data_IF_537020132010
#
_entry.id   IF_537020132010
#
_cell.length_a   1.000
_cell.length_b   1.000
_cell.length_c   1.000
_cell.angle_alpha   90.00
_cell.angle_beta   90.00
_cell.angle_gamma   90.00
#
_symmetry.space_group_name_H-M   'P 1'
#
loop_
_entity.id
_entity.type
_entity.pdbx_description
1 polymer ?
#
# COMPACT_ATOMS: atom_id res chain seq x y z
N UNK A 1 0.39 -16.62 27.66
CA UNK A 1 0.11 -15.38 27.64
C UNK A 1 0.53 -15.29 26.52
N UNK A 2 -0.32 -14.60 25.37
CA UNK A 2 0.09 -14.20 24.39
C UNK A 2 -0.22 -12.57 24.14
N UNK A 3 1.35 -11.98 24.23
CA UNK A 3 0.75 -10.61 23.77
C UNK A 3 0.84 -10.16 22.84
N UNK A 4 -0.05 -9.56 22.35
CA UNK A 4 -0.55 -9.12 20.86
C UNK A 4 -0.34 -7.48 21.39
N UNK A 5 1.47 -7.90 20.65
CA UNK A 5 2.28 -6.50 20.12
C UNK A 5 1.48 -5.57 19.11
N UNK A 6 0.37 -5.26 18.74
CA UNK A 6 0.16 -5.07 17.59
C UNK A 6 -0.58 -2.96 18.52
N UNK A 7 1.26 -2.77 18.48
CA UNK A 7 0.85 -1.23 18.64
C UNK A 7 0.17 -0.36 17.51
N UNK A 8 -0.58 -0.12 17.07
CA UNK A 8 -0.88 0.75 16.38
C UNK A 8 0.28 2.17 16.72
N UNK A 9 0.83 2.22 15.60
CA UNK A 9 1.66 3.79 15.74
C UNK A 9 0.70 4.20 14.31
N UNK A 10 -0.47 4.66 14.96
CA UNK A 10 -1.20 5.34 14.20
C UNK A 10 -0.44 6.46 13.32
N UNK A 11 0.19 5.70 11.76
CA UNK A 11 0.66 6.77 10.62
C UNK A 11 -0.96 8.06 10.60
N UNK A 12 0.00 8.96 10.22
CA UNK A 12 -1.11 10.18 10.22
C UNK A 12 -2.52 9.82 9.01
N UNK A 13 -2.46 8.71 8.58
CA UNK A 13 -3.05 8.10 7.46
C UNK A 13 -3.92 7.33 8.04
N UNK A 14 -4.77 6.93 7.77
CA UNK A 14 -5.22 5.59 7.94
C UNK A 14 -5.65 4.47 6.58
N UNK A 15 -4.06 4.12 6.62
CA UNK A 15 -3.80 3.33 5.46
C UNK A 15 -2.92 1.99 5.78
N UNK A 16 -2.96 1.36 4.58
CA UNK A 16 -2.52 0.04 5.29
C UNK A 16 -1.49 -0.44 3.67
N UNK A 17 -0.65 -1.43 4.32
CA UNK A 17 0.05 -1.91 2.91
C UNK A 17 -0.48 -3.13 2.17
N UNK A 18 -0.37 -2.67 0.66
CA UNK A 18 -0.90 -4.29 0.29
C UNK A 18 -0.06 -4.91 -0.16
N UNK A 19 -0.04 -5.86 -0.81
CA UNK A 19 1.07 -6.74 -2.03
C UNK A 19 1.33 -6.30 -3.27
N UNK A 20 1.01 -4.55 -3.46
CA UNK A 20 1.80 -4.35 -4.58
C UNK A 20 2.70 -3.63 -4.48
N UNK A 21 3.58 -3.99 -5.59
CA UNK A 21 5.50 -3.50 -5.18
C UNK A 21 5.86 -3.47 -6.63
N UNK A 22 6.70 -2.24 -6.92
CA UNK A 22 7.72 -2.18 -8.28
C UNK A 22 9.39 -2.35 -7.54
N UNK A 23 9.72 -3.25 -8.38
CA UNK A 23 11.38 -3.28 -8.30
C UNK A 23 12.14 -2.67 -9.42
N UNK A 24 11.62 -1.87 -10.23
CA UNK A 24 12.24 -1.45 -11.34
C UNK A 24 11.94 -2.31 -12.79
N UNK A 25 11.26 -2.80 -12.53
CA UNK A 25 10.11 -3.71 -13.58
C UNK A 25 9.18 -3.10 -14.03
N UNK A 26 8.33 -2.32 -13.25
CA UNK A 26 7.08 -2.32 -12.84
C UNK A 26 6.16 -2.68 -11.96
N UNK A 27 5.17 -2.19 -11.64
CA UNK A 27 4.07 -2.21 -10.96
C UNK A 27 3.50 -3.79 -11.20
N UNK A 28 3.59 -4.95 -9.77
CA UNK A 28 3.45 -6.20 -9.78
C UNK A 28 2.83 -6.60 -8.64
N UNK A 29 2.17 -7.49 -8.21
CA UNK A 29 1.49 -7.91 -7.13
C UNK A 29 2.29 -9.43 -6.76
N UNK A 30 2.40 -9.30 -5.35
CA UNK A 30 3.40 -10.44 -4.79
C UNK A 30 2.79 -11.57 -4.69
N UNK A 31 1.52 -12.22 -5.30
CA UNK A 31 0.97 -12.87 -5.55
C UNK A 31 1.23 -13.46 -6.65
N UNK A 32 2.25 -12.81 -7.71
CA UNK A 32 1.85 -13.18 -9.26
C UNK A 32 0.64 -13.36 -9.92
N UNK A 33 -0.30 -12.21 -9.23
CA UNK A 33 -1.72 -12.43 -10.40
C UNK A 33 -1.60 -10.64 -10.96
N UNK A 34 -1.59 -11.22 -12.35
CA UNK A 34 -1.57 -9.91 -13.33
C UNK A 34 -2.38 -8.61 -12.64
N UNK A 35 -1.08 -7.68 -13.23
CA UNK A 35 -1.94 -6.03 -12.78
C UNK A 35 -2.85 -5.88 -14.16
N UNK A 36 -4.44 -6.31 -13.93
CA UNK A 36 -5.27 -5.40 -14.48
C UNK A 36 -5.61 -4.17 -14.12
N UNK A 37 -6.26 -3.97 -12.96
CA UNK A 37 -6.89 -3.06 -12.37
C UNK A 37 -6.14 -2.06 -11.48
N UNK A 38 -6.03 -0.89 -11.84
CA UNK A 38 -5.27 0.11 -10.90
C UNK A 38 -6.23 1.19 -10.33
N UNK A 39 -5.64 1.73 -9.08
CA UNK A 39 -6.67 2.75 -8.63
C UNK A 39 -5.47 3.48 -7.55
N UNK A 40 -4.70 4.44 -8.15
CA UNK A 40 -4.13 5.39 -8.05
C UNK A 40 -4.73 6.39 -7.41
N UNK A 41 -4.00 7.25 -6.64
CA UNK A 41 -4.07 9.07 -6.45
C UNK A 41 -3.68 9.45 -8.07
N UNK A 42 -4.16 10.61 -8.18
CA UNK A 42 -4.34 11.36 -9.30
C UNK A 42 -2.75 11.83 -9.11
N UNK A 43 -2.34 12.19 -7.95
CA UNK A 43 -1.20 12.99 -7.71
C UNK A 43 0.31 12.17 -7.56
N UNK A 44 -0.23 10.53 -7.70
CA UNK A 44 1.22 9.83 -7.85
C UNK A 44 0.26 8.75 -8.87
N UNK A 45 0.88 8.92 -10.07
CA UNK A 45 0.73 8.08 -11.32
C UNK A 45 1.37 6.74 -11.15
N UNK A 46 1.05 5.68 -11.80
CA UNK A 46 1.59 4.59 -11.78
C UNK A 46 3.19 4.57 -12.13
N UNK A 47 3.71 5.33 -12.16
CA UNK A 47 5.29 6.05 -13.19
C UNK A 47 6.47 6.35 -11.91
N UNK A 48 5.46 6.13 -10.90
CA UNK A 48 6.68 6.77 -9.40
C UNK A 48 7.38 5.09 -9.06
N UNK A 49 8.61 5.50 -9.76
CA UNK A 49 9.71 4.21 -9.68
C UNK A 49 10.19 3.99 -8.05
N UNK A 50 9.95 4.82 -7.28
CA UNK A 50 10.88 4.17 -6.11
C UNK A 50 10.32 3.10 -6.00
N UNK A 51 11.47 2.53 -4.70
CA UNK A 51 11.39 0.78 -4.20
C UNK A 51 10.39 0.93 -3.77
N UNK A 52 9.40 1.64 -2.97
CA UNK A 52 8.50 1.45 -1.92
C UNK A 52 7.47 0.80 -1.88
N UNK A 53 6.56 0.09 -1.29
CA UNK A 53 5.27 -0.56 -1.00
C UNK A 53 4.33 0.30 -1.26
N UNK A 54 3.05 -0.22 -2.00
CA UNK A 54 2.02 0.60 -2.05
C UNK A 54 0.96 0.44 -1.10
N UNK A 55 0.51 1.55 -0.57
CA UNK A 55 -0.32 1.69 0.34
C UNK A 55 -1.87 1.54 -0.50
N UNK A 56 -2.62 1.57 0.94
CA UNK A 56 -4.20 1.99 0.25
C UNK A 56 -4.97 2.30 1.77
N UNK A 57 -5.74 3.23 1.06
CA UNK A 57 -6.43 3.94 2.19
C UNK A 57 -6.77 5.04 2.10
N UNK A 58 -6.46 6.27 3.51
CA UNK A 58 -6.51 8.02 3.62
C UNK A 58 -4.94 7.93 2.62
N UNK A 59 -4.94 8.91 1.60
CA UNK A 59 -4.07 9.89 1.15
C UNK A 59 -3.47 10.55 1.57
N UNK A 60 -2.50 11.37 1.54
CA UNK A 60 -1.51 12.79 1.85
C UNK A 60 -2.51 13.42 2.15
N UNK A 61 -3.54 13.65 0.91
CA UNK A 61 -4.41 14.90 0.53
C UNK A 61 -5.67 13.86 1.19
N UNK A 62 -6.50 14.27 2.21
CA UNK A 62 -7.82 14.22 2.30
C UNK A 62 -8.47 14.18 1.35
N UNK A 63 -8.40 14.57 -0.15
CA UNK A 63 -9.25 14.46 -0.87
C UNK A 63 -9.23 12.62 -1.51
N UNK A 64 -8.18 12.27 -1.24
CA UNK A 64 -7.98 11.08 -1.99
C UNK A 64 -8.17 10.01 -0.80
N UNK A 65 -9.45 9.47 -0.81
CA UNK A 65 -9.91 8.16 -0.31
C UNK A 65 -9.86 6.88 -0.73
N UNK A 66 -9.61 6.02 0.02
CA UNK A 66 -9.59 4.25 -0.48
C UNK A 66 -8.66 4.38 -1.89
N UNK A 67 -7.68 4.92 -2.07
CA UNK A 67 -6.53 5.18 -3.05
C UNK A 67 -5.72 4.48 -2.98
N UNK A 68 -4.46 3.99 -4.11
CA UNK A 68 -3.89 3.52 -3.72
C UNK A 68 -2.32 5.10 -4.16
N UNK A 69 -1.38 4.34 -3.13
CA UNK A 69 -0.36 5.57 -2.99
C UNK A 69 1.43 4.78 -2.98
N UNK A 70 2.20 5.63 -2.92
CA UNK A 70 3.56 5.77 -2.19
C UNK A 70 3.72 6.16 -1.32
N UNK A 71 4.30 5.54 0.00
CA UNK A 71 5.13 6.25 1.11
C UNK A 71 6.34 5.48 1.43
N UNK A 72 7.20 6.44 1.98
CA UNK A 72 8.56 5.33 2.10
C UNK A 72 8.35 4.84 4.12
N UNK A 73 6.96 5.35 4.76
CA UNK A 73 6.84 4.82 6.15
C UNK A 73 6.79 3.41 6.00
N UNK A 74 7.68 2.40 6.62
CA UNK A 74 7.84 1.60 7.38
C UNK A 74 6.87 1.53 8.17
N UNK A 75 6.07 2.16 8.87
CA UNK A 75 5.23 1.79 10.04
C UNK A 75 3.49 0.90 9.66
N UNK A 76 3.51 1.48 8.38
CA UNK A 76 2.06 0.99 7.98
C UNK A 76 1.92 -0.73 8.33
N UNK A 77 0.70 -0.85 9.06
CA UNK A 77 -0.12 -1.50 8.92
C UNK A 77 -0.03 -2.67 8.04
N UNK A 78 -0.53 -4.35 7.66
CA UNK A 78 0.15 -4.82 5.98
C UNK A 78 -1.50 -5.66 6.47
N UNK A 79 -2.13 -5.80 4.70
CA UNK A 79 -3.07 -6.72 4.53
C UNK A 79 -2.73 -7.79 4.11
N UNK A 80 -3.00 -9.16 4.61
CA UNK A 80 -3.05 -10.41 3.95
C UNK A 80 -4.37 -10.98 2.98
N UNK A 81 -3.86 -11.62 2.27
CA UNK A 81 -4.92 -11.70 1.26
C UNK A 81 -4.71 -13.36 1.09
N UNK A 82 -5.64 -14.82 1.63
CA UNK A 82 -5.81 -16.00 1.41
C UNK A 82 -6.85 -16.36 0.28
N UNK A 83 -6.40 -16.89 -0.72
CA UNK A 83 -7.27 -17.76 -1.74
C UNK A 83 -7.91 -19.18 -0.81
N UNK A 84 -9.46 -19.17 -1.22
CA UNK A 84 -10.20 -19.79 -0.40
C UNK A 84 -10.03 -21.78 -1.20
#
# INVERSE_FOLDING_TARGET
MYKNYASKTVLPYDAVRIGLFNNGSGWKWADGTPMTFSYWTPAQTNTNQFPFPALFGYGPDSNYRNTWWISENDDAAVVCQKKV
#
